data_IF_852293273812
#
_entry.id   IF_852293273812
#
_cell.length_a   1.000
_cell.length_b   1.000
_cell.length_c   1.000
_cell.angle_alpha   90.00
_cell.angle_beta   90.00
_cell.angle_gamma   90.00
#
_symmetry.space_group_name_H-M   'P 1'
#
loop_
_entity.id
_entity.type
_entity.pdbx_description
1 polymer ?
#
# COMPACT_ATOMS: atom_id res chain seq x y z
N UNK A 1 17.39 19.86 -23.47
CA UNK A 1 17.19 19.40 -22.10
C UNK A 1 16.18 20.22 -20.97
N UNK A 2 15.49 19.58 -20.83
CA UNK A 2 13.94 19.91 -20.10
C UNK A 2 14.77 20.17 -18.55
N UNK A 3 14.36 21.41 -18.26
CA UNK A 3 14.69 21.62 -16.78
C UNK A 3 14.12 21.06 -15.87
N UNK A 4 14.52 20.06 -15.15
CA UNK A 4 13.59 19.62 -14.31
C UNK A 4 12.94 20.01 -13.18
N UNK A 5 11.24 20.02 -12.86
CA UNK A 5 11.13 21.04 -11.73
C UNK A 5 11.28 20.46 -10.81
N UNK A 6 12.16 21.04 -10.13
CA UNK A 6 12.94 21.15 -8.87
C UNK A 6 12.44 21.36 -7.32
N UNK A 7 11.06 20.96 -7.77
CA UNK A 7 9.62 21.76 -6.27
C UNK A 7 8.81 21.12 -6.31
N UNK A 8 8.90 19.40 -6.33
CA UNK A 8 7.74 18.63 -6.19
C UNK A 8 8.23 17.31 -5.26
N UNK A 9 9.71 17.52 -5.23
CA UNK A 9 9.63 16.20 -3.84
C UNK A 9 10.18 17.16 -2.49
N UNK A 10 9.12 17.04 -2.06
CA UNK A 10 8.67 17.64 -0.49
C UNK A 10 8.93 15.28 -0.02
N UNK A 11 9.74 15.43 0.52
CA UNK A 11 10.39 14.56 0.87
C UNK A 11 8.95 13.34 1.31
N UNK A 12 8.83 12.58 0.25
CA UNK A 12 7.64 11.09 0.80
C UNK A 12 7.70 10.39 2.00
N UNK A 13 8.83 10.12 2.13
CA UNK A 13 9.50 10.15 3.73
C UNK A 13 8.71 11.01 4.82
N UNK A 14 9.23 12.17 4.76
CA UNK A 14 9.26 13.01 5.49
C UNK A 14 7.51 13.37 5.94
N UNK A 15 6.73 13.61 4.39
CA UNK A 15 5.69 14.13 4.64
C UNK A 15 4.58 12.46 5.24
N UNK A 16 5.17 11.29 4.54
CA UNK A 16 4.63 10.31 5.02
C UNK A 16 4.65 10.14 6.71
N UNK A 17 5.88 10.76 7.00
CA UNK A 17 6.18 10.63 8.67
C UNK A 17 5.09 11.55 9.16
N UNK A 18 4.96 12.62 8.86
CA UNK A 18 4.69 14.14 9.74
C UNK A 18 3.08 13.03 9.42
N UNK A 19 2.61 12.87 8.21
CA UNK A 19 0.89 12.42 8.47
C UNK A 19 0.80 11.18 9.73
N UNK A 20 2.14 10.09 10.17
CA UNK A 20 1.83 9.40 10.79
C UNK A 20 1.77 9.76 12.32
N UNK A 21 2.22 10.78 12.45
CA UNK A 21 2.34 11.85 14.06
C UNK A 21 0.82 12.46 13.94
N UNK A 22 0.28 13.27 12.79
CA UNK A 22 -0.69 13.58 12.92
C UNK A 22 -1.88 12.61 13.31
N UNK A 23 -2.03 11.29 12.54
CA UNK A 23 -2.96 10.45 12.62
C UNK A 23 -2.67 9.04 14.09
N UNK A 24 -1.87 9.64 14.90
CA UNK A 24 -1.60 9.26 16.26
C UNK A 24 -1.10 7.56 16.01
N UNK A 25 -0.47 7.33 14.74
CA UNK A 25 0.13 6.18 14.19
C UNK A 25 0.82 5.65 15.19
N UNK A 26 1.01 5.04 16.29
CA UNK A 26 1.99 4.68 17.15
C UNK A 26 3.11 3.63 16.43
N UNK A 27 4.51 3.62 16.86
CA UNK A 27 5.78 3.45 16.05
C UNK A 27 5.13 1.64 16.68
N UNK A 28 4.86 1.28 17.98
CA UNK A 28 4.99 0.26 17.68
C UNK A 28 3.77 -0.99 17.11
N UNK A 29 2.90 0.02 16.61
CA UNK A 29 1.50 -0.54 15.70
C UNK A 29 1.79 -1.04 14.47
N UNK A 30 2.05 -2.83 14.46
CA UNK A 30 2.74 -3.48 13.42
C UNK A 30 1.35 -4.08 12.61
N UNK A 31 -0.05 -3.80 13.21
CA UNK A 31 -1.59 -4.46 12.55
C UNK A 31 -1.98 -3.01 12.51
N UNK A 32 -2.84 -2.67 11.31
CA UNK A 32 -4.25 -1.73 11.48
C UNK A 32 -4.84 -2.01 12.57
N UNK A 33 -5.57 -0.96 12.85
CA UNK A 33 -6.72 -0.76 14.18
C UNK A 33 -8.08 -1.40 13.68
N UNK A 34 -8.44 -1.09 12.08
CA UNK A 34 -9.70 -1.55 11.79
C UNK A 34 -9.28 -3.35 10.71
N UNK A 35 -9.42 -4.17 11.03
CA UNK A 35 -8.91 -5.55 10.73
C UNK A 35 -10.57 -5.45 9.83
N UNK A 36 -10.50 -6.22 8.63
CA UNK A 36 -11.78 -6.43 7.86
C UNK A 36 -12.81 -7.63 8.24
N UNK A 37 -13.79 -7.56 8.29
CA UNK A 37 -14.42 -8.65 8.75
C UNK A 37 -14.77 -9.84 8.22
N UNK A 38 -14.73 -11.25 7.88
CA UNK A 38 -15.16 -12.11 7.22
C UNK A 38 -15.68 -11.80 5.75
N UNK A 39 -16.82 -10.74 5.80
CA UNK A 39 -17.70 -10.43 5.00
C UNK A 39 -16.96 -9.28 4.22
N UNK A 40 -16.63 -8.55 5.03
CA UNK A 40 -15.94 -7.06 3.94
C UNK A 40 -14.70 -7.39 3.44
N UNK A 41 -14.10 -8.36 3.86
CA UNK A 41 -13.09 -9.55 3.51
C UNK A 41 -13.32 -9.56 2.18
N UNK A 42 -14.51 -10.59 1.87
CA UNK A 42 -15.14 -10.98 0.75
C UNK A 42 -15.45 -10.21 -0.22
N UNK A 43 -16.42 -9.14 0.48
CA UNK A 43 -16.81 -7.61 -0.37
C UNK A 43 -15.17 -7.30 -1.34
N UNK A 44 -14.54 -6.91 -0.77
CA UNK A 44 -13.20 -6.26 -0.71
C UNK A 44 -12.46 -7.28 -1.80
N UNK A 45 -12.48 -8.59 -1.60
CA UNK A 45 -11.76 -9.70 -2.96
C UNK A 45 -13.02 -9.52 -4.64
N UNK A 46 -13.77 -9.62 -3.79
CA UNK A 46 -14.49 -9.71 -5.05
C UNK A 46 -14.93 -7.94 -5.87
N UNK A 47 -14.47 -7.70 -5.39
CA UNK A 47 -14.64 -5.92 -5.77
C UNK A 47 -13.13 -5.69 -7.04
N UNK A 48 -12.04 -6.56 -6.34
CA UNK A 48 -11.00 -6.39 -6.90
C UNK A 48 -10.33 -8.31 -7.59
N UNK A 49 -10.99 -8.88 -7.65
CA UNK A 49 -11.23 -10.17 -8.87
C UNK A 49 -9.99 -10.48 -9.90
N UNK A 50 -10.32 -9.26 -10.60
CA UNK A 50 -9.71 -8.77 -11.83
C UNK A 50 -8.24 -8.63 -11.32
N UNK A 51 -7.92 -7.20 -10.48
CA UNK A 51 -6.81 -6.91 -9.81
C UNK A 51 -5.83 -9.06 -9.23
N UNK A 52 -6.54 -9.25 -8.66
CA UNK A 52 -5.85 -10.59 -7.90
C UNK A 52 -5.50 -11.53 -8.76
N UNK A 53 -6.64 -11.94 -9.99
CA UNK A 53 -6.27 -12.70 -10.56
C UNK A 53 -4.87 -12.92 -11.67
N UNK A 54 -4.69 -11.50 -12.24
CA UNK A 54 -3.77 -10.88 -12.74
C UNK A 54 -2.59 -10.96 -11.79
N UNK A 55 -2.44 -10.12 -10.79
CA UNK A 55 -1.39 -10.12 -9.58
C UNK A 55 -0.82 -11.98 -9.51
N UNK A 56 -2.05 -12.39 -8.69
CA UNK A 56 -1.35 -14.21 -8.25
C UNK A 56 -0.75 -15.04 -9.77
N UNK A 57 -0.62 -14.69 -10.62
CA UNK A 57 -0.19 -15.64 -11.67
C UNK A 57 1.63 -14.70 -11.68
N UNK A 58 1.45 -13.67 -11.39
CA UNK A 58 2.41 -12.80 -11.58
C UNK A 58 3.44 -13.10 -10.66
N UNK A 59 2.48 -13.36 -9.28
CA UNK A 59 3.56 -13.67 -7.83
C UNK A 59 4.05 -15.11 -8.06
N UNK A 60 3.37 -15.78 -8.31
CA UNK A 60 3.64 -17.14 -8.62
C UNK A 60 5.07 -17.42 -9.45
N UNK A 61 5.14 -16.96 -10.51
CA UNK A 61 6.41 -16.69 -11.45
C UNK A 61 7.46 -15.89 -10.54
N UNK A 62 6.90 -15.14 -10.06
CA UNK A 62 7.93 -14.02 -9.11
C UNK A 62 8.71 -15.14 -8.58
N UNK A 63 7.69 -15.78 -7.73
CA UNK A 63 8.36 -17.00 -6.46
C UNK A 63 9.36 -17.90 -7.13
N UNK A 64 8.92 -18.35 -8.47
CA UNK A 64 9.58 -19.40 -8.86
C UNK A 64 11.01 -19.12 -9.26
N UNK A 65 11.35 -17.93 -9.50
CA UNK A 65 13.11 -17.08 -9.84
C UNK A 65 13.27 -16.64 -8.72
N UNK A 66 12.98 -16.07 -7.43
CA UNK A 66 13.50 -16.01 -6.33
C UNK A 66 14.26 -16.94 -5.50
#
# INVERSE_FOLDING_TARGET
MKLENKKDKIDIIESSHRRSIYYGIKKSRIFPKKILNPEETINSSKKNEKLLNIASRFMRTLYDFL
#
